data_IF_776217168024
#
_entry.id   IF_776217168024
#
_cell.length_a   1.000
_cell.length_b   1.000
_cell.length_c   1.000
_cell.angle_alpha   90.00
_cell.angle_beta   90.00
_cell.angle_gamma   90.00
#
_symmetry.space_group_name_H-M   'P 1'
#
loop_
_entity.id
_entity.type
_entity.pdbx_description
1 polymer ?
#
# COMPACT_ATOMS: atom_id res chain seq x y z
N UNK A 1 10.77 9.82 -46.27
CA UNK A 1 10.86 8.61 -46.28
C UNK A 1 11.96 8.58 -44.43
N UNK A 2 11.61 8.47 -43.44
CA UNK A 2 10.98 7.09 -43.28
C UNK A 2 12.10 6.41 -42.09
N UNK A 3 12.58 7.21 -40.53
CA UNK A 3 12.24 5.91 -39.67
C UNK A 3 13.13 4.87 -39.11
N UNK A 4 14.05 5.23 -38.18
CA UNK A 4 14.08 4.10 -37.68
C UNK A 4 15.72 3.96 -36.39
N UNK A 5 16.18 4.94 -35.44
CA UNK A 5 17.57 4.96 -34.99
C UNK A 5 17.19 5.29 -33.22
N UNK A 6 16.23 5.53 -32.59
CA UNK A 6 15.95 5.92 -31.44
C UNK A 6 15.50 4.95 -30.54
N UNK A 7 15.82 3.30 -30.97
CA UNK A 7 15.08 2.81 -29.62
C UNK A 7 16.26 1.32 -29.38
N UNK A 8 17.45 1.58 -28.72
CA UNK A 8 18.02 0.65 -28.04
C UNK A 8 17.89 1.06 -26.39
N UNK A 9 18.64 2.11 -26.37
CA UNK A 9 19.10 2.96 -25.27
C UNK A 9 17.81 3.04 -23.79
N UNK A 10 16.70 3.36 -24.50
CA UNK A 10 15.40 3.42 -23.23
C UNK A 10 15.32 2.63 -22.73
N UNK A 11 15.07 1.23 -23.41
CA UNK A 11 15.05 -0.34 -22.98
C UNK A 11 15.40 -0.62 -22.06
N UNK A 12 16.77 -0.26 -22.46
CA UNK A 12 18.02 -1.16 -21.23
C UNK A 12 18.06 -0.32 -19.61
N UNK A 13 17.39 0.87 -19.94
CA UNK A 13 17.32 1.94 -18.67
C UNK A 13 15.84 1.46 -17.85
N UNK A 14 14.70 0.77 -18.42
CA UNK A 14 14.01 0.38 -17.54
C UNK A 14 14.06 -0.98 -16.71
N UNK A 15 14.50 -2.00 -17.20
CA UNK A 15 15.25 -2.62 -16.83
C UNK A 15 15.68 -2.82 -15.58
N UNK A 16 16.84 -2.07 -14.88
CA UNK A 16 16.79 -1.67 -14.00
C UNK A 16 16.20 -0.33 -12.98
N UNK A 17 15.34 0.53 -13.38
CA UNK A 17 14.59 0.85 -12.44
C UNK A 17 13.31 -0.09 -11.88
N UNK A 18 13.08 -0.94 -12.61
CA UNK A 18 12.04 -1.68 -12.24
C UNK A 18 12.42 -3.35 -11.11
N UNK A 19 13.74 -3.35 -10.89
CA UNK A 19 14.63 -3.85 -9.99
C UNK A 19 14.53 -3.17 -8.85
N UNK A 20 14.50 -1.77 -8.53
CA UNK A 20 14.53 -1.49 -7.55
C UNK A 20 13.36 -0.48 -6.91
N UNK A 21 12.49 -0.21 -7.66
CA UNK A 21 11.08 0.15 -7.30
C UNK A 21 10.10 -1.21 -7.59
N UNK A 22 9.07 -1.36 -6.72
CA UNK A 22 8.18 -2.30 -6.37
C UNK A 22 6.99 -1.58 -7.56
N UNK A 23 6.57 -2.63 -7.98
CA UNK A 23 4.80 -2.51 -8.85
C UNK A 23 4.22 -1.37 -8.38
N UNK A 24 4.06 -1.89 -7.52
CA UNK A 24 2.77 -0.99 -6.18
C UNK A 24 3.43 0.70 -6.28
N UNK A 25 4.23 0.82 -6.05
CA UNK A 25 4.88 2.29 -5.88
C UNK A 25 4.63 3.10 -6.93
N UNK A 26 4.90 2.18 -8.39
CA UNK A 26 4.49 3.21 -9.50
C UNK A 26 3.04 3.18 -9.68
N UNK A 27 2.08 2.42 -9.69
CA UNK A 27 0.61 2.52 -9.93
C UNK A 27 0.32 3.39 -8.65
N UNK A 28 0.80 3.76 -7.68
CA UNK A 28 0.47 4.81 -7.07
C UNK A 28 1.08 6.32 -7.27
N UNK A 29 1.99 6.30 -7.54
CA UNK A 29 2.52 7.48 -8.53
C UNK A 29 2.08 7.64 -9.55
N UNK A 30 1.53 7.19 -10.84
CA UNK A 30 0.71 7.06 -11.73
C UNK A 30 -0.64 7.80 -11.12
N UNK A 31 -1.30 7.26 -10.16
CA UNK A 31 -2.67 7.54 -9.86
C UNK A 31 -1.97 9.15 -9.18
N UNK A 32 -1.11 9.43 -8.55
CA UNK A 32 -0.88 10.58 -8.00
C UNK A 32 -1.12 11.38 -9.38
N UNK A 33 -0.10 11.27 -10.21
CA UNK A 33 0.23 12.05 -11.53
C UNK A 33 -1.15 12.31 -12.11
N UNK A 34 -1.91 11.36 -12.47
CA UNK A 34 -2.63 11.22 -12.98
C UNK A 34 -4.31 12.46 -12.15
N UNK A 35 -4.31 11.98 -11.29
CA UNK A 35 -5.36 12.74 -10.28
C UNK A 35 -4.59 14.30 -9.85
N UNK A 36 -3.59 14.66 -9.91
CA UNK A 36 -3.02 16.13 -10.35
C UNK A 36 -3.56 16.77 -11.65
N UNK A 37 -2.98 16.14 -12.59
CA UNK A 37 -3.52 16.81 -13.80
C UNK A 37 -4.79 16.72 -14.02
N UNK A 38 -5.50 16.05 -13.76
CA UNK A 38 -7.52 16.09 -13.22
C UNK A 38 -7.69 16.96 -12.38
N UNK A 39 -6.50 17.02 -11.71
CA UNK A 39 -7.64 18.69 -10.31
C UNK A 39 -7.20 19.73 -11.05
N UNK A 40 -6.21 19.90 -12.19
CA UNK A 40 -5.62 21.20 -12.56
C UNK A 40 -6.62 21.24 -13.48
N UNK A 41 -6.89 20.64 -14.46
CA UNK A 41 -7.76 20.59 -15.49
C UNK A 41 -9.15 20.75 -15.44
N UNK A 42 -9.88 20.07 -14.44
CA UNK A 42 -11.21 19.99 -14.22
C UNK A 42 -11.78 20.34 -12.66
N UNK A 43 -12.34 21.75 -12.90
CA UNK A 43 -12.62 22.58 -11.45
C UNK A 43 -13.64 21.45 -10.87
N UNK A 44 -13.81 20.61 -10.74
CA UNK A 44 -15.12 19.35 -10.61
C UNK A 44 -14.27 18.09 -10.48
N UNK A 45 -14.41 17.10 -9.36
CA UNK A 45 -13.94 16.07 -8.85
C UNK A 45 -15.21 15.09 -9.27
N UNK A 46 -14.91 15.07 -10.81
CA UNK A 46 -15.76 13.39 -11.28
C UNK A 46 -15.63 12.60 -11.13
N UNK A 47 -14.18 12.66 -10.30
CA UNK A 47 -13.99 10.63 -9.89
C UNK A 47 -13.82 10.81 -8.29
N UNK A 48 -14.66 10.89 -7.49
CA UNK A 48 -15.02 10.09 -6.52
C UNK A 48 -15.23 8.73 -6.30
N UNK A 49 -14.25 7.57 -5.81
CA UNK A 49 -14.90 6.64 -6.11
C UNK A 49 -15.79 6.43 -4.60
N UNK A 50 -16.60 5.99 -4.85
CA UNK A 50 -18.08 5.89 -3.81
C UNK A 50 -17.57 4.74 -3.12
N UNK A 51 -17.36 4.83 -1.36
CA UNK A 51 -17.02 3.97 -0.51
C UNK A 51 -17.46 2.38 -0.38
N UNK A 52 -19.09 2.68 -0.66
CA UNK A 52 -19.77 1.29 -1.08
C UNK A 52 -19.43 0.63 -2.06
N UNK A 53 -18.97 1.18 -3.43
CA UNK A 53 -18.57 0.33 -4.46
C UNK A 53 -16.90 -0.37 -3.83
N UNK A 54 -16.61 0.84 -4.13
CA UNK A 54 -14.97 0.01 -3.84
C UNK A 54 -15.07 -1.16 -2.90
N UNK A 55 -15.66 -1.15 -1.60
CA UNK A 55 -16.10 -2.11 -0.68
C UNK A 55 -16.97 -3.36 -1.01
N UNK A 56 -17.86 -3.12 -1.72
CA UNK A 56 -18.88 -3.77 -2.52
C UNK A 56 -18.57 -4.95 -3.68
N UNK A 57 -17.26 -3.67 -4.50
CA UNK A 57 -17.12 -4.64 -5.71
C UNK A 57 -15.32 -4.59 -5.98
N UNK A 58 -14.66 -3.88 -5.51
CA UNK A 58 -13.45 -3.55 -5.92
C UNK A 58 -12.76 -4.91 -4.95
N UNK A 59 -13.13 -5.10 -3.89
CA UNK A 59 -12.59 -5.33 -2.58
C UNK A 59 -12.43 -6.74 -2.61
N UNK A 60 -14.01 -7.51 -3.15
CA UNK A 60 -14.43 -8.46 -3.22
C UNK A 60 -13.55 -9.18 -4.72
N UNK A 61 -13.22 -8.74 -5.51
CA UNK A 61 -12.85 -9.01 -6.65
C UNK A 61 -11.29 -9.30 -6.70
N UNK A 62 -10.64 -8.23 -5.99
CA UNK A 62 -9.41 -8.38 -5.69
C UNK A 62 -8.49 -9.38 -4.88
N UNK A 63 -9.35 -9.44 -3.71
CA UNK A 63 -9.29 -10.13 -2.42
C UNK A 63 -9.51 -12.11 -3.18
N UNK A 64 -10.67 -11.83 -4.32
CA UNK A 64 -10.91 -13.24 -4.77
C UNK A 64 -9.62 -13.48 -5.79
N UNK A 65 -9.30 -12.87 -6.47
CA UNK A 65 -8.72 -12.82 -7.50
C UNK A 65 -7.05 -13.43 -6.95
N UNK A 66 -6.83 -12.78 -6.06
CA UNK A 66 -5.25 -13.10 -5.28
C UNK A 66 -5.82 -14.55 -4.32
N UNK A 67 -7.17 -14.97 -3.82
CA UNK A 67 -7.48 -16.10 -3.39
C UNK A 67 -7.43 -17.55 -4.37
N UNK A 68 -8.18 -17.12 -5.31
CA UNK A 68 -7.46 -17.83 -6.56
C UNK A 68 -6.46 -18.74 -6.87
N UNK A 69 -5.24 -17.48 -7.01
CA UNK A 69 -4.33 -17.87 -7.31
C UNK A 69 -3.43 -18.40 -5.68
N UNK A 70 -4.00 -18.39 -4.72
CA UNK A 70 -3.27 -18.86 -3.32
C UNK A 70 -2.92 -20.55 -3.50
N UNK A 71 -1.91 -21.06 -3.45
CA UNK A 71 -2.34 -22.65 -3.23
C UNK A 71 -2.53 -23.50 -2.10
N UNK A 72 -3.73 -23.51 -2.01
CA UNK A 72 -4.76 -23.85 -0.87
C UNK A 72 -3.87 -25.15 -0.14
N UNK A 73 -3.65 -26.42 -0.59
CA UNK A 73 -3.12 -26.84 0.35
C UNK A 73 -1.68 -26.91 1.20
N UNK A 74 -0.57 -25.99 0.71
CA UNK A 74 -0.01 -25.75 1.50
C UNK A 74 -0.10 -24.47 2.60
N UNK A 75 -1.04 -23.78 2.42
CA UNK A 75 -1.56 -23.06 3.42
C UNK A 75 -2.20 -23.60 4.48
N UNK A 76 -3.14 -24.61 4.14
CA UNK A 76 -3.75 -25.39 5.07
C UNK A 76 -3.09 -26.29 6.07
N UNK A 77 -1.91 -26.55 5.27
CA UNK A 77 -0.85 -27.36 6.20
C UNK A 77 0.10 -26.52 6.94
N UNK A 78 0.21 -24.97 6.52
CA UNK A 78 0.98 -24.21 7.56
C UNK A 78 -0.04 -23.28 8.15
N UNK A 79 -0.90 -23.31 8.25
CA UNK A 79 -2.03 -22.27 9.01
C UNK A 79 -1.39 -22.03 10.33
N UNK A 80 -0.77 -22.73 11.04
CA UNK A 80 -0.39 -21.95 12.66
C UNK A 80 0.06 -21.45 12.18
N UNK A 81 1.60 -21.32 11.35
CA UNK A 81 2.65 -20.73 11.44
C UNK A 81 1.76 -19.39 10.52
N UNK A 82 1.57 -19.20 9.35
CA UNK A 82 1.08 -18.34 8.87
C UNK A 82 0.23 -17.34 9.77
N UNK A 83 -1.40 -17.77 10.62
CA UNK A 83 -1.64 -17.54 11.72
C UNK A 83 -0.91 -16.68 12.30
N UNK A 84 -0.06 -17.30 13.40
CA UNK A 84 0.86 -16.21 14.48
C UNK A 84 1.67 -15.51 14.13
N UNK A 85 2.18 -15.18 12.43
CA UNK A 85 2.91 -14.49 11.45
C UNK A 85 1.87 -13.19 11.33
N UNK A 86 0.59 -13.57 10.77
CA UNK A 86 -0.02 -12.67 10.87
C UNK A 86 -1.05 -12.00 11.61
N UNK A 87 -1.09 -12.68 13.09
CA UNK A 87 -1.86 -11.93 14.16
C UNK A 87 -0.64 -11.49 15.00
N UNK A 88 0.21 -12.12 15.33
CA UNK A 88 1.38 -11.63 16.37
C UNK A 88 2.22 -10.98 15.60
N UNK A 89 2.64 -10.84 14.47
CA UNK A 89 3.74 -9.98 13.95
C UNK A 89 2.85 -8.62 13.59
N UNK A 90 1.48 -8.27 13.27
CA UNK A 90 0.78 -7.43 12.80
C UNK A 90 0.59 -6.75 14.45
N UNK A 91 0.19 -7.57 15.54
CA UNK A 91 -0.05 -6.78 16.64
C UNK A 91 0.99 -5.86 17.34
N UNK A 92 2.31 -7.03 17.34
CA UNK A 92 3.37 -6.68 17.71
C UNK A 92 3.94 -5.26 17.00
N UNK A 93 3.80 -5.26 15.32
CA UNK A 93 4.51 -4.42 14.47
C UNK A 93 3.07 -2.71 14.87
N UNK A 94 1.84 -3.16 15.16
CA UNK A 94 1.07 -2.26 15.62
C UNK A 94 1.58 -1.14 17.05
N UNK A 95 1.53 -2.13 18.09
CA UNK A 95 2.59 -1.77 19.26
C UNK A 95 3.28 -1.02 19.03
N UNK A 96 4.81 -1.38 18.59
CA UNK A 96 5.64 -1.05 18.54
C UNK A 96 5.98 0.23 17.26
N UNK A 97 4.85 0.18 16.70
CA UNK A 97 4.72 1.88 15.81
C UNK A 97 4.23 2.85 17.00
N UNK A 98 2.75 2.24 17.21
CA UNK A 98 1.88 3.41 18.09
C UNK A 98 2.51 3.56 19.29
N UNK A 99 3.94 3.07 20.02
CA UNK A 99 4.14 3.33 21.12
C UNK A 99 5.53 3.91 20.54
N UNK A 100 6.36 3.48 19.69
CA UNK A 100 7.49 4.27 19.50
C UNK A 100 7.00 5.92 19.09
N UNK A 101 6.13 5.80 18.59
CA UNK A 101 5.27 7.25 18.38
C UNK A 101 4.76 8.34 19.42
N UNK A 102 4.25 7.30 20.34
CA UNK A 102 3.75 8.13 21.46
C UNK A 102 5.05 8.55 22.19
N UNK A 103 6.42 7.14 22.34
CA UNK A 103 7.42 7.77 22.84
C UNK A 103 8.24 9.42 22.91
N UNK A 104 8.07 8.97 20.77
CA UNK A 104 8.55 10.26 20.56
C UNK A 104 7.50 11.77 20.59
N UNK A 105 6.94 11.50 20.79
CA UNK A 105 5.81 12.95 21.26
C UNK A 105 6.19 13.47 22.52
N UNK A 106 6.25 12.21 23.61
CA UNK A 106 7.12 12.29 24.64
C UNK A 106 8.30 12.78 25.02
N UNK A 107 9.42 12.49 24.54
CA UNK A 107 10.53 13.10 24.01
C UNK A 107 10.39 14.09 23.14
N UNK A 108 9.42 15.72 23.06
CA UNK A 108 9.76 16.45 22.21
C UNK A 108 9.96 16.30 21.15
N UNK A 109 10.17 15.35 19.88
CA UNK A 109 10.29 15.32 18.98
C UNK A 109 9.34 15.54 18.22
N UNK A 110 8.43 15.73 18.06
CA UNK A 110 6.69 15.84 17.29
C UNK A 110 5.82 16.93 18.48
N UNK A 111 5.90 17.80 17.16
CA UNK A 111 5.34 19.66 17.62
C UNK A 111 4.36 19.22 18.56
N UNK A 112 4.02 20.69 19.60
CA UNK A 112 2.83 20.32 20.85
C UNK A 112 1.78 20.51 20.15
N UNK A 113 2.00 20.87 18.63
CA UNK A 113 0.57 21.01 18.31
C UNK A 113 -0.34 19.98 17.76
N UNK A 114 0.04 19.02 18.03
CA UNK A 114 -0.35 17.46 17.51
C UNK A 114 -0.92 17.21 18.90
N UNK A 115 -2.58 17.71 18.97
CA UNK A 115 -3.61 17.44 20.05
C UNK A 115 -4.06 15.55 19.92
N UNK A 116 -2.89 14.73 19.28
CA UNK A 116 -3.08 13.02 19.33
C UNK A 116 -2.96 12.56 20.24
N UNK A 117 -3.87 11.86 21.16
CA UNK A 117 -3.86 10.94 22.03
C UNK A 117 -2.99 9.41 21.92
N UNK A 118 -2.96 8.95 22.66
CA UNK A 118 -2.25 7.66 22.96
C UNK A 118 -3.02 6.44 22.19
N UNK A 119 -4.65 6.92 21.66
CA UNK A 119 -5.30 5.78 21.06
C UNK A 119 -5.02 6.47 19.61
N UNK A 120 -5.07 7.90 19.09
CA UNK A 120 -4.57 7.77 17.74
C UNK A 120 -3.28 7.34 17.11
N UNK A 121 -1.94 7.20 17.76
CA UNK A 121 -1.17 6.95 17.63
C UNK A 121 -1.16 5.50 17.54
N UNK A 122 -2.14 4.86 18.51
CA UNK A 122 -2.10 3.08 18.17
C UNK A 122 -2.77 2.83 17.19
N UNK A 123 -4.12 3.86 16.39
CA UNK A 123 -5.01 3.69 15.21
C UNK A 123 -4.09 3.60 13.86
N UNK A 124 -3.12 5.06 14.14
CA UNK A 124 -1.83 4.93 13.11
C UNK A 124 -1.36 4.07 13.31
N UNK A 125 -0.70 3.33 13.86
CA UNK A 125 0.25 2.08 14.21
C UNK A 125 -1.09 0.80 13.50
N UNK A 126 -1.88 0.85 13.89
CA UNK A 126 -2.93 -0.35 13.33
C UNK A 126 -2.74 -0.47 11.89
N UNK A 127 -3.26 0.90 11.50
CA UNK A 127 -3.08 1.12 9.63
C UNK A 127 -2.09 0.74 9.17
N UNK A 128 -0.80 1.70 9.55
CA UNK A 128 0.44 0.99 8.91
C UNK A 128 0.54 -0.34 9.33
N UNK A 129 0.63 -0.88 10.04
CA UNK A 129 0.89 -2.40 10.49
C UNK A 129 0.33 -3.63 9.28
N UNK A 130 -1.30 -3.31 8.95
CA UNK A 130 -1.87 -3.96 8.61
C UNK A 130 -1.01 -4.32 6.61
N UNK A 131 -1.08 -5.60 6.65
CA UNK A 131 -0.15 -6.80 5.39
C UNK A 131 -1.00 -6.87 4.82
N UNK A 132 -0.82 -6.31 3.34
CA UNK A 132 -2.06 -6.57 2.04
C UNK A 132 -0.89 -7.66 1.35
N UNK A 133 -1.21 -8.66 1.20
CA UNK A 133 -0.41 -9.74 0.55
C UNK A 133 -0.43 -9.45 -0.77
N UNK A 134 -1.31 -9.13 -0.81
CA UNK A 134 -2.38 -8.57 -2.61
C UNK A 134 -0.77 -8.10 -3.14
N UNK A 135 -0.51 -6.98 -2.82
CA UNK A 135 0.28 -6.51 -3.40
C UNK A 135 2.00 -7.03 -3.39
N UNK A 136 2.15 -7.63 -2.64
CA UNK A 136 3.19 -8.33 -2.09
C UNK A 136 3.11 -9.97 -3.29
N UNK A 137 2.38 -10.88 -3.59
CA UNK A 137 1.99 -11.38 -4.60
C UNK A 137 1.96 -11.07 -5.75
N UNK A 138 1.29 -10.07 -6.24
CA UNK A 138 1.57 -9.68 -7.57
C UNK A 138 2.73 -9.12 -8.49
#
# INVERSE_FOLDING_TARGET
>A
MTTGYLTPEVFHLSQRFTTVVPESCMLILLGLVLGGVVLIASKKQLYQLDPALFFLFLLPTIVGDAGYFMPARLFFDNLGSILTYAVVGTLWNAFCTGFCLYAAKLLGVIDERVQADLMDFLLFGALISAVDPVAVLA
#
